data_IF_550757359702
#
_entry.id   IF_550757359702
#
_cell.length_a   1.000
_cell.length_b   1.000
_cell.length_c   1.000
_cell.angle_alpha   90.00
_cell.angle_beta   90.00
_cell.angle_gamma   90.00
#
_symmetry.space_group_name_H-M   'P 1'
#
loop_
_entity.id
_entity.type
_entity.pdbx_description
1 polymer ?
#
# COMPACT_ATOMS: atom_id res chain seq x y z
N UNK A 1 -15.97 37.93 -13.32
CA UNK A 1 -15.55 36.86 -11.90
C UNK A 1 -15.09 35.51 -12.56
N UNK A 2 -14.02 35.17 -12.34
CA UNK A 2 -13.60 33.49 -12.57
C UNK A 2 -14.40 32.92 -11.81
N UNK A 3 -15.23 31.95 -11.79
CA UNK A 3 -16.00 31.10 -11.23
C UNK A 3 -15.02 30.34 -11.57
N UNK A 4 -14.88 29.35 -9.87
CA UNK A 4 -13.90 28.34 -9.38
C UNK A 4 -14.64 27.40 -10.01
N UNK A 5 -14.23 26.66 -10.63
CA UNK A 5 -14.94 25.41 -11.16
C UNK A 5 -13.98 24.68 -10.73
N UNK A 6 -15.26 23.45 -9.47
CA UNK A 6 -14.27 22.48 -9.44
C UNK A 6 -14.47 21.14 -9.76
N UNK A 7 -13.45 20.05 -9.73
CA UNK A 7 -13.34 18.88 -10.64
C UNK A 7 -13.57 17.99 -9.77
N UNK A 8 -14.93 16.90 -10.01
CA UNK A 8 -15.16 15.95 -9.23
C UNK A 8 -15.27 14.63 -10.63
N UNK A 9 -14.24 13.28 -9.77
CA UNK A 9 -13.59 12.19 -10.16
C UNK A 9 -15.02 11.67 -9.98
N UNK A 10 -15.50 10.58 -10.34
CA UNK A 10 -15.69 9.47 -10.03
C UNK A 10 -15.05 8.08 -9.47
N UNK A 11 -15.47 7.60 -8.48
CA UNK A 11 -14.18 6.74 -7.89
C UNK A 11 -14.52 4.89 -8.58
N UNK A 12 -15.37 5.18 -8.82
CA UNK A 12 -15.35 3.44 -10.02
C UNK A 12 -14.86 3.58 -11.31
N UNK A 13 -15.45 4.57 -12.14
CA UNK A 13 -15.33 4.85 -13.64
C UNK A 13 -13.57 5.76 -14.27
N UNK A 14 -13.47 6.39 -13.22
CA UNK A 14 -12.54 7.50 -13.20
C UNK A 14 -13.00 8.50 -14.21
N UNK A 15 -14.14 8.97 -14.61
CA UNK A 15 -15.24 10.02 -15.12
C UNK A 15 -14.96 11.62 -14.53
N UNK A 16 -14.22 12.93 -14.83
CA UNK A 16 -14.29 13.76 -14.36
C UNK A 16 -15.44 15.08 -14.77
N UNK A 17 -16.00 15.18 -14.01
CA UNK A 17 -16.75 16.05 -14.04
C UNK A 17 -16.58 17.60 -13.52
N UNK A 18 -16.84 18.49 -14.19
CA UNK A 18 -16.59 19.90 -13.94
C UNK A 18 -17.57 20.91 -13.47
N UNK A 19 -17.42 21.49 -12.39
CA UNK A 19 -18.71 21.89 -11.85
C UNK A 19 -18.87 22.81 -10.49
N UNK A 20 -20.07 23.25 -9.85
CA UNK A 20 -19.94 23.95 -8.57
C UNK A 20 -20.06 22.46 -7.47
N UNK A 21 -20.63 21.10 -7.98
CA UNK A 21 -21.59 20.54 -7.16
C UNK A 21 -20.77 18.72 -8.24
N UNK A 22 -20.75 17.86 -7.42
CA UNK A 22 -20.23 16.25 -7.93
C UNK A 22 -22.13 15.94 -8.63
N UNK A 23 -21.96 15.59 -9.61
CA UNK A 23 -23.25 15.31 -10.49
C UNK A 23 -24.35 14.14 -9.56
N UNK A 24 -25.60 14.48 -9.97
CA UNK A 24 -26.18 13.40 -9.41
C UNK A 24 -26.11 11.87 -9.44
N UNK A 25 -25.76 11.54 -10.72
CA UNK A 25 -25.66 10.59 -11.34
C UNK A 25 -24.48 10.57 -11.94
N UNK A 26 -23.22 9.48 -12.48
CA UNK A 26 -22.58 9.56 -13.38
C UNK A 26 -23.01 8.84 -14.46
N UNK A 27 -22.74 9.75 -15.95
CA UNK A 27 -23.26 9.66 -17.06
C UNK A 27 -22.59 8.29 -17.68
N UNK A 28 -21.58 7.76 -16.91
CA UNK A 28 -20.13 6.37 -17.59
C UNK A 28 -20.85 5.08 -17.15
N UNK A 29 -20.83 5.10 -15.75
CA UNK A 29 -21.46 3.91 -14.73
C UNK A 29 -22.66 3.91 -13.60
N UNK A 30 -23.21 5.26 -13.71
CA UNK A 30 -24.41 5.53 -13.59
C UNK A 30 -24.37 5.30 -11.63
N UNK A 31 -23.68 5.01 -11.38
CA UNK A 31 -23.24 5.60 -9.42
C UNK A 31 -24.06 6.60 -9.09
N UNK A 32 -24.34 6.85 -7.98
CA UNK A 32 -24.55 7.57 -7.51
C UNK A 32 -23.15 8.90 -7.09
N UNK A 33 -24.17 10.12 -6.69
CA UNK A 33 -23.10 11.61 -6.20
C UNK A 33 -21.96 10.93 -5.13
N UNK A 34 -22.81 10.07 -4.70
CA UNK A 34 -21.55 9.95 -2.89
C UNK A 34 -20.57 8.83 -3.95
N UNK A 35 -20.00 8.44 -4.90
CA UNK A 35 -19.01 8.02 -5.86
C UNK A 35 -17.99 8.90 -6.12
N UNK A 36 -18.40 10.56 -6.09
CA UNK A 36 -17.39 11.46 -6.63
C UNK A 36 -16.71 12.11 -5.34
N UNK A 37 -15.47 11.85 -5.48
CA UNK A 37 -14.20 12.62 -5.26
C UNK A 37 -13.86 14.26 -5.40
N UNK A 38 -14.29 15.53 -4.60
CA UNK A 38 -13.09 16.20 -5.01
C UNK A 38 -12.33 16.19 -5.55
N UNK A 39 -11.32 16.39 -6.43
CA UNK A 39 -9.97 16.80 -6.85
C UNK A 39 -9.59 17.87 -6.87
N UNK A 40 -8.87 18.12 -5.70
CA UNK A 40 -7.80 18.82 -4.81
C UNK A 40 -6.54 19.05 -5.38
N UNK A 41 -6.30 20.46 -5.75
CA UNK A 41 -4.98 20.71 -6.50
C UNK A 41 -3.33 19.78 -6.01
N UNK A 42 -3.37 19.54 -4.74
CA UNK A 42 -2.83 18.37 -3.79
C UNK A 42 -2.39 17.09 -4.62
N UNK A 43 -1.04 17.09 -4.96
CA UNK A 43 -1.10 15.58 -5.79
C UNK A 43 -0.67 14.63 -4.44
N UNK A 44 -1.84 13.88 -4.27
CA UNK A 44 -1.57 12.92 -3.46
C UNK A 44 -0.63 11.31 -4.70
N UNK A 45 -0.06 10.50 -3.52
CA UNK A 45 0.40 9.26 -4.21
C UNK A 45 -0.84 8.20 -4.48
N UNK A 46 -0.37 7.86 -5.54
CA UNK A 46 -1.07 6.77 -6.40
C UNK A 46 -1.63 5.51 -5.94
N UNK A 47 -0.64 5.30 -5.29
CA UNK A 47 -0.77 3.58 -4.20
C UNK A 47 0.26 3.94 -3.23
N UNK A 48 -0.62 4.49 -1.75
CA UNK A 48 -0.01 4.59 -0.31
C UNK A 48 -0.34 3.33 0.46
N UNK A 49 0.71 2.68 0.81
CA UNK A 49 0.78 2.04 2.38
C UNK A 49 -0.29 2.50 3.17
N UNK A 50 -1.89 2.35 3.03
CA UNK A 50 -2.32 2.88 4.56
C UNK A 50 -3.04 1.92 5.35
N UNK A 51 -2.41 2.02 6.92
CA UNK A 51 -2.37 1.66 8.18
C UNK A 51 -4.06 0.98 7.98
N UNK A 52 -3.85 -0.53 8.17
CA UNK A 52 -5.57 -1.06 8.25
C UNK A 52 -6.24 -1.03 7.09
N UNK A 53 -6.15 -0.87 6.25
CA UNK A 53 -6.85 -0.64 5.00
C UNK A 53 -7.68 -2.06 4.88
N UNK A 54 -6.87 -3.56 5.10
CA UNK A 54 -7.21 -4.77 5.14
C UNK A 54 -8.41 -4.48 6.30
N UNK A 55 -8.81 -3.40 7.14
CA UNK A 55 -9.69 -3.77 7.75
C UNK A 55 -10.87 -4.21 7.60
N UNK A 56 -12.14 -5.42 7.51
CA UNK A 56 -13.23 -5.85 7.17
C UNK A 56 -13.37 -6.85 5.98
N UNK A 57 -12.14 -6.81 4.97
CA UNK A 57 -12.20 -7.85 4.32
C UNK A 57 -12.41 -9.43 4.08
N UNK A 58 -12.86 -9.83 4.03
CA UNK A 58 -12.41 -11.65 3.43
C UNK A 58 -11.27 -11.91 4.69
N UNK A 59 -12.07 -13.25 5.72
CA UNK A 59 -11.22 -14.01 6.11
C UNK A 59 -10.03 -14.11 5.33
N UNK A 60 -10.27 -14.78 4.00
CA UNK A 60 -9.29 -15.37 2.89
C UNK A 60 -8.32 -14.68 2.92
N UNK A 61 -8.29 -13.07 2.71
CA UNK A 61 -7.21 -11.84 2.07
C UNK A 61 -6.86 -11.88 3.49
N UNK A 62 -6.97 -11.94 4.73
CA UNK A 62 -6.70 -11.52 5.77
C UNK A 62 -5.55 -13.13 6.11
N UNK A 63 -5.78 -14.17 5.92
CA UNK A 63 -4.96 -15.26 5.81
C UNK A 63 -4.19 -15.20 4.90
N UNK A 64 -4.27 -14.78 3.82
CA UNK A 64 -3.18 -14.33 2.59
C UNK A 64 -1.91 -13.16 3.28
N UNK A 65 -2.58 -12.09 2.97
CA UNK A 65 -1.89 -11.29 4.33
C UNK A 65 -0.90 -11.55 5.45
N UNK A 66 -1.58 -12.49 6.32
CA UNK A 66 -0.54 -12.78 7.31
C UNK A 66 0.21 -14.08 6.76
N UNK A 67 0.13 -15.19 5.89
CA UNK A 67 1.20 -16.32 5.10
C UNK A 67 2.07 -15.23 4.21
N UNK A 68 1.71 -13.95 3.72
CA UNK A 68 2.64 -13.30 2.75
C UNK A 68 3.65 -13.02 4.16
N UNK A 69 3.27 -11.87 5.37
CA UNK A 69 3.86 -11.43 5.51
C UNK A 69 4.72 -11.93 6.89
N UNK A 70 4.22 -13.86 6.62
CA UNK A 70 5.46 -14.68 8.01
C UNK A 70 5.97 -15.26 6.88
N UNK A 71 6.05 -15.19 5.33
CA UNK A 71 6.88 -15.30 4.09
C UNK A 71 8.25 -14.48 4.38
N UNK A 72 7.90 -12.97 4.12
CA UNK A 72 9.04 -12.17 4.13
C UNK A 72 9.73 -12.09 5.26
N UNK A 73 9.44 -12.33 6.66
CA UNK A 73 9.93 -12.86 8.06
C UNK A 73 11.06 -13.91 7.86
N UNK A 74 10.20 -15.11 7.67
CA UNK A 74 11.24 -16.24 7.06
C UNK A 74 12.24 -15.83 6.47
N UNK A 75 12.21 -15.07 4.96
CA UNK A 75 13.33 -14.75 4.12
C UNK A 75 14.19 -13.77 4.61
N UNK A 76 13.65 -12.92 5.33
CA UNK A 76 14.87 -12.20 6.84
C UNK A 76 15.69 -12.66 7.36
N UNK A 77 15.41 -14.42 7.94
CA UNK A 77 15.91 -15.06 8.90
C UNK A 77 17.06 -15.81 8.19
N UNK A 78 16.46 -16.07 6.72
CA UNK A 78 17.16 -17.17 5.71
C UNK A 78 18.58 -16.62 5.58
N UNK A 79 18.43 -14.87 4.80
CA UNK A 79 19.21 -13.47 4.29
C UNK A 79 20.52 -13.83 5.14
N UNK A 80 20.38 -13.81 6.63
CA UNK A 80 21.26 -13.24 7.61
C UNK A 80 21.76 -14.65 8.09
N UNK A 81 20.72 -15.70 7.96
CA UNK A 81 21.71 -17.15 8.23
C UNK A 81 22.64 -17.26 6.88
N UNK A 82 22.45 -17.19 5.96
CA UNK A 82 23.25 -16.96 4.64
C UNK A 82 24.46 -16.22 4.30
N UNK A 83 24.28 -15.28 4.92
CA UNK A 83 24.80 -13.60 5.26
C UNK A 83 26.50 -14.59 6.33
N UNK A 84 26.10 -14.76 7.37
CA UNK A 84 26.72 -15.23 8.42
C UNK A 84 27.27 -16.33 8.00
N UNK A 85 27.00 -17.38 6.95
CA UNK A 85 27.68 -18.76 6.71
C UNK A 85 28.92 -17.63 5.50
N UNK A 86 28.54 -16.82 4.40
CA UNK A 86 29.49 -16.61 3.74
C UNK A 86 30.43 -15.77 4.13
N UNK A 87 29.98 -14.68 5.44
CA UNK A 87 31.46 -14.32 6.54
C UNK A 87 32.13 -15.34 6.95
N UNK A 88 31.56 -16.35 7.63
CA UNK A 88 32.70 -17.09 8.13
C UNK A 88 33.52 -18.01 6.88
N UNK A 89 33.11 -18.19 5.60
CA UNK A 89 34.10 -18.93 4.51
C UNK A 89 35.12 -18.02 4.15
N UNK A 90 34.64 -16.92 4.65
CA UNK A 90 35.53 -15.56 4.17
C UNK A 90 35.26 -14.74 2.89
N UNK A 91 33.52 -14.84 2.72
CA UNK A 91 33.42 -14.29 1.10
C UNK A 91 32.67 -12.78 1.59
N UNK A 92 33.04 -11.74 2.03
CA UNK A 92 32.56 -10.63 2.57
C UNK A 92 31.74 -10.15 2.28
N UNK A 93 31.87 -10.12 0.73
CA UNK A 93 31.13 -9.07 -0.57
C UNK A 93 29.72 -9.95 -0.80
N UNK A 94 29.71 -11.32 -0.46
CA UNK A 94 28.49 -12.04 -0.48
C UNK A 94 27.81 -12.23 0.76
N UNK A 95 28.53 -11.98 1.92
CA UNK A 95 28.02 -11.41 3.22
C UNK A 95 27.11 -10.37 3.25
N UNK A 96 27.42 -9.27 2.82
CA UNK A 96 26.99 -7.84 2.40
C UNK A 96 25.91 -8.24 1.79
N UNK A 97 25.44 -8.89 0.44
CA UNK A 97 24.41 -8.62 -0.45
C UNK A 97 23.52 -9.37 0.22
N UNK A 98 24.17 -10.57 1.25
CA UNK A 98 22.40 -11.46 2.27
C UNK A 98 22.29 -10.24 2.76
N UNK A 99 23.38 -9.56 3.67
CA UNK A 99 22.57 -8.63 4.24
C UNK A 99 21.65 -7.45 4.37
N UNK A 100 22.06 -7.16 2.69
CA UNK A 100 21.02 -6.06 2.24
C UNK A 100 20.29 -7.07 1.33
N UNK A 101 19.85 -8.18 0.90
CA UNK A 101 18.60 -8.44 0.70
C UNK A 101 17.39 -8.57 1.93
N UNK A 102 18.13 -9.46 2.61
CA UNK A 102 17.65 -9.42 4.01
C UNK A 102 16.36 -7.66 4.36
N UNK A 103 17.34 -6.76 4.37
CA UNK A 103 16.58 -5.74 4.30
C UNK A 103 15.87 -5.17 3.25
N UNK A 104 15.75 -5.52 2.30
CA UNK A 104 14.73 -5.54 1.43
C UNK A 104 13.75 -6.32 1.58
N UNK A 105 13.13 -7.67 2.10
CA UNK A 105 12.43 -8.75 2.73
C UNK A 105 12.03 -7.82 4.01
N UNK A 106 12.85 -7.26 4.77
CA UNK A 106 11.92 -6.39 6.13
C UNK A 106 11.31 -5.87 5.77
N UNK A 107 11.75 -4.63 4.47
CA UNK A 107 10.74 -3.85 3.84
C UNK A 107 9.36 -4.64 3.51
N UNK A 108 9.50 -6.08 2.92
CA UNK A 108 8.23 -6.27 2.36
C UNK A 108 7.28 -6.23 3.20
N UNK A 109 8.24 -7.05 4.52
CA UNK A 109 7.34 -7.61 6.02
C UNK A 109 6.71 -6.21 6.20
N UNK A 110 7.50 -5.20 6.59
CA UNK A 110 6.62 -3.82 7.16
C UNK A 110 5.47 -3.45 6.39
N UNK A 111 5.55 -3.73 4.48
CA UNK A 111 4.04 -3.32 4.04
C UNK A 111 2.89 -3.84 4.49
N UNK A 112 3.39 -5.24 4.61
CA UNK A 112 2.18 -6.02 4.82
C UNK A 112 1.62 -6.08 6.10
N UNK A 113 2.76 -5.74 7.22
CA UNK A 113 2.41 -5.00 8.65
C UNK A 113 1.52 -4.24 8.33
N UNK A 114 1.47 -3.10 8.29
CA UNK A 114 1.23 -1.80 7.80
C UNK A 114 -0.49 -2.34 7.40
N UNK A 115 -0.56 -3.25 6.04
CA UNK A 115 -1.99 -2.91 5.60
C UNK A 115 -2.85 -3.95 6.27
N UNK A 116 -2.26 -4.60 7.07
CA UNK A 116 -2.98 -5.55 7.98
C UNK A 116 -3.45 -5.16 9.34
N UNK A 117 -2.20 -4.21 10.16
CA UNK A 117 -2.41 -4.18 11.23
C UNK A 117 -3.38 -2.61 11.21
N UNK A 118 -4.62 -2.78 12.45
CA UNK A 118 -5.81 -1.29 12.73
C UNK A 118 -4.97 -0.18 13.53
N UNK A 119 -3.68 -0.84 13.70
CA UNK A 119 -3.17 0.89 14.55
C UNK A 119 -1.35 -0.28 14.83
N UNK A 120 -1.11 0.69 14.75
CA UNK A 120 0.65 0.96 15.61
C UNK A 120 0.46 2.01 16.48
N UNK A 121 -0.12 1.66 17.66
CA UNK A 121 0.14 2.92 18.73
C UNK A 121 1.70 2.52 19.39
N UNK A 122 2.47 3.62 19.41
CA UNK A 122 3.85 3.70 19.78
C UNK A 122 3.04 4.47 21.31
N UNK A 123 3.14 4.15 22.24
CA UNK A 123 2.86 4.29 23.90
C UNK A 123 3.86 5.46 24.22
#
# INVERSE_FOLDING_TARGET
RNKIMKKFVCTVCGYIHEGETAPAECPVCHVGADKFKEQTEEKVWATEHEIGVAQGVSEDIIADLRANFEGECCEVGMYLAMARVAHREGYPEIGLYWEKAAYEEAEHAAKFGIIRRSSYKLN
#
